data_IF_726839819611
#
_entry.id   IF_726839819611
#
_cell.length_a   1.000
_cell.length_b   1.000
_cell.length_c   1.000
_cell.angle_alpha   90.00
_cell.angle_beta   90.00
_cell.angle_gamma   90.00
#
_symmetry.space_group_name_H-M   'P 1'
#
loop_
_entity.id
_entity.type
_entity.pdbx_description
1 polymer ?
#
# COMPACT_ATOMS: atom_id res chain seq x y z
N UNK A 1 54.50 -47.34 37.23
CA UNK A 1 54.70 -48.19 38.03
C UNK A 1 55.15 -49.59 37.01
N UNK A 2 55.24 -49.42 36.04
CA UNK A 2 56.05 -50.53 34.38
C UNK A 2 57.34 -49.70 34.72
N UNK A 3 58.00 -49.05 34.99
CA UNK A 3 59.34 -49.10 34.73
C UNK A 3 60.05 -49.94 35.85
N UNK A 4 59.32 -50.57 37.02
CA UNK A 4 60.28 -51.07 37.78
C UNK A 4 60.29 -52.44 37.84
N UNK A 5 59.55 -53.24 36.88
CA UNK A 5 59.59 -54.42 36.53
C UNK A 5 60.46 -55.11 35.17
N UNK A 6 60.09 -53.99 34.29
CA UNK A 6 61.69 -53.86 33.34
C UNK A 6 62.33 -53.98 33.70
N UNK A 7 63.00 -52.80 34.71
CA UNK A 7 64.49 -53.17 35.66
C UNK A 7 65.07 -54.23 35.98
N UNK A 8 63.50 -55.23 36.60
CA UNK A 8 64.06 -55.98 37.19
C UNK A 8 63.83 -57.28 36.21
N UNK A 9 64.10 -57.45 34.77
CA UNK A 9 63.83 -58.25 34.09
C UNK A 9 65.62 -58.12 33.39
N UNK A 10 65.65 -56.82 33.02
CA UNK A 10 67.30 -55.98 32.90
C UNK A 10 68.41 -56.55 33.52
N UNK A 11 67.83 -56.23 35.18
CA UNK A 11 68.86 -56.82 36.32
C UNK A 11 69.03 -58.23 36.40
N UNK A 12 68.25 -59.12 36.05
CA UNK A 12 68.33 -60.66 36.15
C UNK A 12 69.24 -61.48 34.68
N UNK A 13 68.97 -60.89 33.95
CA UNK A 13 69.31 -60.57 32.09
C UNK A 13 71.29 -60.44 32.47
N UNK A 14 71.41 -59.42 33.00
CA UNK A 14 72.53 -58.66 33.73
C UNK A 14 73.31 -59.67 34.43
N UNK A 15 72.84 -60.11 35.64
CA UNK A 15 73.35 -61.06 36.70
C UNK A 15 73.63 -62.17 35.64
N UNK A 16 72.74 -62.89 34.79
CA UNK A 16 72.78 -63.56 33.98
C UNK A 16 74.57 -63.60 33.39
N UNK A 17 74.22 -62.61 32.24
CA UNK A 17 75.43 -62.36 31.76
C UNK A 17 76.57 -62.26 32.26
N UNK A 18 76.53 -61.16 33.56
CA UNK A 18 77.97 -61.31 34.66
C UNK A 18 78.51 -62.32 34.78
N UNK A 19 76.93 -63.61 35.01
CA UNK A 19 77.49 -65.16 35.56
C UNK A 19 78.45 -66.03 34.38
N UNK A 20 77.35 -65.62 33.64
CA UNK A 20 78.46 -66.40 32.50
C UNK A 20 79.77 -65.99 32.17
N UNK A 21 79.83 -64.26 32.17
CA UNK A 21 81.01 -63.94 31.94
C UNK A 21 82.55 -64.04 33.19
N UNK A 22 81.91 -64.20 34.20
CA UNK A 22 83.02 -64.63 35.22
C UNK A 22 83.02 -66.29 35.09
N UNK A 23 82.79 -66.73 34.46
CA UNK A 23 83.04 -68.28 34.85
C UNK A 23 83.82 -69.10 34.52
N UNK A 24 84.34 -69.92 34.68
CA UNK A 24 86.15 -70.79 34.38
C UNK A 24 86.27 -71.05 33.01
N UNK A 25 86.47 -70.25 32.19
CA UNK A 25 86.89 -71.07 31.14
C UNK A 25 88.33 -72.29 31.01
N UNK A 26 87.74 -73.37 30.17
CA UNK A 26 88.55 -74.57 30.22
C UNK A 26 89.73 -74.11 29.56
N UNK A 27 91.22 -74.47 29.67
CA UNK A 27 92.22 -74.38 28.92
C UNK A 27 92.33 -75.99 27.65
N UNK A 28 92.85 -75.53 26.61
CA UNK A 28 92.62 -76.35 25.58
C UNK A 28 90.52 -76.71 24.88
N UNK A 29 89.68 -76.34 24.98
CA UNK A 29 88.70 -76.86 24.89
C UNK A 29 88.01 -75.23 25.21
N UNK A 30 87.22 -74.77 23.76
CA UNK A 30 86.28 -74.07 24.01
C UNK A 30 84.86 -73.92 24.59
N UNK A 31 85.28 -74.02 26.12
CA UNK A 31 84.14 -74.25 27.01
C UNK A 31 84.38 -73.60 28.15
N UNK A 32 83.54 -73.30 28.73
CA UNK A 32 82.98 -72.76 29.85
C UNK A 32 82.50 -73.18 30.96
N UNK A 33 83.07 -73.91 32.44
CA UNK A 33 82.47 -74.54 33.25
C UNK A 33 81.31 -73.24 33.94
N UNK A 34 79.82 -73.95 34.29
CA UNK A 34 79.15 -73.02 34.56
C UNK A 34 78.36 -74.24 35.94
N UNK A 35 78.12 -73.51 36.84
CA UNK A 35 77.13 -74.43 38.03
C UNK A 35 75.91 -74.55 37.52
N UNK A 36 74.78 -75.73 37.36
CA UNK A 36 73.63 -76.13 36.61
C UNK A 36 72.81 -75.26 38.12
N UNK A 37 73.34 -75.47 38.89
CA UNK A 37 72.07 -74.74 39.93
C UNK A 37 71.96 -73.42 39.97
N UNK A 38 72.72 -72.60 39.94
CA UNK A 38 72.48 -71.33 40.04
C UNK A 38 72.68 -70.65 38.47
N UNK A 39 72.26 -71.13 37.08
CA UNK A 39 72.00 -70.58 35.90
C UNK A 39 70.60 -71.14 36.50
N UNK A 40 70.51 -72.34 36.53
CA UNK A 40 69.07 -72.62 36.48
C UNK A 40 67.79 -71.86 37.20
N UNK A 41 68.56 -71.61 38.45
CA UNK A 41 67.76 -70.64 39.66
C UNK A 41 67.75 -69.09 38.79
N UNK A 42 68.64 -68.39 38.39
CA UNK A 42 68.56 -67.38 37.61
C UNK A 42 67.42 -67.17 36.12
N UNK A 43 67.21 -68.48 35.67
CA UNK A 43 66.51 -69.09 34.15
C UNK A 43 65.22 -69.18 35.10
N UNK A 44 64.84 -69.61 36.01
CA UNK A 44 63.24 -69.84 37.03
C UNK A 44 63.15 -68.36 37.41
N UNK A 45 63.96 -67.79 38.42
CA UNK A 45 63.72 -65.88 38.31
C UNK A 45 62.86 -65.22 37.26
N UNK A 46 63.87 -65.35 36.13
CA UNK A 46 63.39 -64.93 34.42
C UNK A 46 62.13 -65.43 33.77
N UNK A 47 62.27 -67.02 33.84
CA UNK A 47 60.91 -67.43 33.23
C UNK A 47 60.06 -67.26 34.58
N UNK A 48 59.72 -66.32 35.87
CA UNK A 48 58.57 -66.37 36.47
C UNK A 48 58.44 -64.85 35.93
N UNK A 49 59.44 -63.97 35.93
CA UNK A 49 58.91 -62.35 35.61
C UNK A 49 58.82 -62.27 34.62
N UNK A 50 58.74 -62.56 33.28
CA UNK A 50 58.70 -62.53 32.05
C UNK A 50 57.41 -62.92 31.07
N UNK A 51 56.44 -63.65 31.76
CA UNK A 51 54.91 -63.93 31.34
C UNK A 51 54.09 -62.88 31.80
N UNK A 52 54.20 -62.25 33.25
CA UNK A 52 53.79 -61.06 33.65
C UNK A 52 54.04 -59.97 32.76
N UNK A 53 55.33 -59.12 32.42
CA UNK A 53 55.60 -58.43 31.88
C UNK A 53 55.53 -58.09 30.36
N UNK A 54 55.01 -59.34 29.83
CA UNK A 54 54.26 -60.02 28.63
C UNK A 54 52.85 -59.42 28.23
N UNK A 55 52.48 -59.81 29.59
CA UNK A 55 50.96 -59.70 29.71
C UNK A 55 50.55 -58.25 30.16
N UNK A 56 51.63 -57.50 30.73
CA UNK A 56 51.15 -56.13 31.02
C UNK A 56 51.05 -55.18 29.75
N UNK A 57 52.68 -55.20 29.28
CA UNK A 57 52.47 -54.93 27.86
C UNK A 57 51.65 -55.27 26.63
N UNK A 58 51.10 -56.07 26.55
CA UNK A 58 49.78 -56.62 25.72
C UNK A 58 48.74 -55.79 26.40
N UNK A 59 48.23 -55.93 27.62
CA UNK A 59 47.11 -55.00 28.35
C UNK A 59 47.32 -53.47 27.44
N UNK A 60 48.41 -52.93 27.97
CA UNK A 60 48.75 -51.45 27.67
C UNK A 60 48.23 -51.69 26.05
N UNK A 61 48.74 -52.24 25.10
CA UNK A 61 48.75 -51.98 23.83
C UNK A 61 47.02 -52.43 23.21
N UNK A 62 46.22 -53.74 24.17
CA UNK A 62 44.80 -53.18 23.60
C UNK A 62 44.54 -51.93 24.25
N UNK A 63 44.70 -51.40 25.63
CA UNK A 63 43.92 -50.51 25.94
C UNK A 63 44.64 -49.24 25.28
N UNK A 64 45.69 -49.20 24.43
CA UNK A 64 45.88 -48.15 23.43
C UNK A 64 45.07 -48.40 22.19
N UNK A 65 44.92 -49.95 22.07
CA UNK A 65 43.53 -49.61 20.44
C UNK A 65 42.62 -49.42 20.94
N UNK A 66 41.86 -49.85 21.87
CA UNK A 66 40.57 -48.91 22.39
C UNK A 66 40.26 -47.56 22.57
N UNK A 67 41.14 -46.96 23.12
CA UNK A 67 41.68 -45.43 23.00
C UNK A 67 41.29 -44.76 21.67
N UNK A 68 42.14 -45.48 20.78
CA UNK A 68 42.05 -45.06 19.30
C UNK A 68 40.87 -45.56 18.88
N UNK A 69 40.36 -46.36 18.75
CA UNK A 69 39.31 -47.00 18.29
C UNK A 69 37.79 -46.22 19.11
N UNK A 70 38.14 -45.78 20.13
CA UNK A 70 36.98 -44.97 20.87
C UNK A 70 37.28 -43.47 20.07
N UNK A 71 38.28 -42.81 20.17
CA UNK A 71 38.74 -41.41 20.01
C UNK A 71 38.05 -41.44 18.12
N UNK A 72 38.43 -42.49 17.44
CA UNK A 72 38.14 -42.65 15.85
C UNK A 72 36.57 -42.25 15.96
N UNK A 73 35.72 -43.27 16.78
CA UNK A 73 34.49 -42.89 16.64
C UNK A 73 33.84 -41.68 17.24
N UNK A 74 34.31 -41.41 18.00
CA UNK A 74 33.74 -39.95 18.44
C UNK A 74 34.42 -38.93 17.56
N UNK A 75 35.12 -39.09 17.16
CA UNK A 75 35.78 -37.97 15.83
C UNK A 75 34.73 -38.38 14.75
N UNK A 76 34.58 -39.10 13.92
CA UNK A 76 33.55 -39.38 13.44
C UNK A 76 31.74 -39.02 13.48
N UNK A 77 31.38 -39.06 14.65
CA UNK A 77 30.31 -39.11 15.41
C UNK A 77 30.39 -37.11 15.14
N UNK A 78 31.11 -36.93 15.72
CA UNK A 78 31.38 -35.14 15.91
C UNK A 78 31.41 -34.70 14.02
N UNK A 79 32.14 -35.02 13.38
CA UNK A 79 31.89 -34.41 12.28
C UNK A 79 30.63 -34.41 11.74
N UNK A 80 29.75 -36.00 11.79
CA UNK A 80 29.12 -36.43 11.34
C UNK A 80 27.65 -35.04 11.80
N UNK A 81 27.66 -34.72 13.01
CA UNK A 81 26.41 -34.07 13.59
C UNK A 81 27.05 -32.68 13.29
N UNK A 82 28.25 -32.03 13.09
CA UNK A 82 28.82 -30.79 12.61
C UNK A 82 28.28 -30.47 11.25
N UNK A 83 28.14 -31.39 10.29
CA UNK A 83 27.62 -31.70 8.99
C UNK A 83 26.59 -31.28 9.07
N UNK A 84 25.58 -32.04 9.85
CA UNK A 84 24.41 -32.04 9.79
C UNK A 84 23.58 -31.13 10.38
N UNK A 85 24.31 -30.07 11.33
CA UNK A 85 23.75 -29.15 11.89
C UNK A 85 24.57 -27.81 10.93
N UNK A 86 25.67 -27.61 10.01
CA UNK A 86 26.00 -26.96 9.00
C UNK A 86 24.58 -27.22 7.92
N UNK A 87 24.28 -28.16 7.19
CA UNK A 87 22.94 -28.30 6.07
C UNK A 87 21.97 -27.95 6.88
N UNK A 88 21.64 -28.08 8.35
CA UNK A 88 20.27 -27.21 8.62
C UNK A 88 20.29 -25.82 8.72
N UNK A 89 22.03 -25.07 9.32
CA UNK A 89 21.77 -24.11 9.16
C UNK A 89 22.03 -23.31 7.83
N UNK A 90 22.37 -23.95 6.78
CA UNK A 90 22.15 -23.83 5.08
C UNK A 90 20.91 -23.66 4.80
N UNK A 91 19.68 -24.40 5.08
CA UNK A 91 18.28 -24.70 4.95
C UNK A 91 18.26 -23.98 5.29
N UNK A 92 18.06 -23.20 6.42
CA UNK A 92 17.43 -22.09 7.02
C UNK A 92 18.10 -20.68 7.08
N UNK A 93 19.03 -20.22 6.26
CA UNK A 93 19.22 -19.44 6.26
C UNK A 93 18.85 -19.02 4.40
N UNK A 94 18.91 -20.25 3.56
CA UNK A 94 17.99 -20.43 2.14
C UNK A 94 16.55 -19.36 2.48
N UNK A 95 15.77 -20.60 3.28
CA UNK A 95 14.35 -20.33 3.63
C UNK A 95 13.92 -18.68 4.13
N UNK A 96 14.92 -18.21 4.95
CA UNK A 96 15.32 -16.52 5.48
C UNK A 96 15.17 -15.56 4.05
N UNK A 97 16.64 -16.09 3.55
CA UNK A 97 16.64 -15.36 2.48
C UNK A 97 15.56 -15.23 1.20
N UNK A 98 14.93 -16.63 0.94
CA UNK A 98 13.87 -16.48 -0.02
C UNK A 98 12.46 -15.73 0.54
N UNK A 99 12.19 -16.04 1.82
CA UNK A 99 10.83 -15.09 2.13
C UNK A 99 11.45 -13.45 2.48
N UNK A 100 12.33 -12.62 2.59
CA UNK A 100 12.92 -11.70 2.50
C UNK A 100 12.72 -11.22 1.20
N UNK A 101 13.21 -12.01 0.08
CA UNK A 101 13.49 -11.28 -1.23
C UNK A 101 11.90 -11.78 -1.70
N UNK A 102 11.07 -12.35 -1.16
CA UNK A 102 9.08 -11.91 -1.62
C UNK A 102 9.18 -11.31 -0.64
N UNK A 103 9.15 -11.09 0.41
CA UNK A 103 8.35 -9.77 1.12
C UNK A 103 9.47 -8.40 0.61
N UNK A 104 10.58 -8.46 0.20
CA UNK A 104 10.64 -7.19 -0.59
C UNK A 104 9.80 -6.99 -2.43
N UNK A 105 9.83 -8.33 -3.13
CA UNK A 105 9.05 -7.92 -4.06
C UNK A 105 7.42 -7.49 -3.90
N UNK A 106 7.22 -8.13 -2.87
CA UNK A 106 5.17 -8.06 -2.66
C UNK A 106 5.69 -6.51 -1.69
N UNK A 107 6.54 -5.79 -1.21
CA UNK A 107 6.82 -4.57 -0.47
C UNK A 107 7.09 -3.28 -2.04
N UNK A 108 7.96 -3.82 -2.72
CA UNK A 108 7.91 -3.23 -4.09
C UNK A 108 6.56 -3.12 -5.39
N UNK A 109 5.97 -4.36 -5.17
CA UNK A 109 4.53 -4.32 -6.04
C UNK A 109 3.77 -3.29 -5.53
N UNK A 110 3.60 -3.46 -3.71
CA UNK A 110 2.73 -2.83 -3.49
C UNK A 110 2.17 -0.88 -3.20
N UNK A 111 3.73 -0.84 -3.17
CA UNK A 111 4.65 0.73 -3.69
C UNK A 111 4.16 1.26 -4.92
N UNK A 112 3.89 0.21 -5.68
CA UNK A 112 3.79 0.86 -7.47
C UNK A 112 2.32 0.91 -7.39
N UNK A 113 1.03 -0.07 -6.97
CA UNK A 113 0.14 -0.25 -7.40
C UNK A 113 -0.58 1.13 -6.58
N UNK A 114 0.28 1.70 -5.12
CA UNK A 114 -0.29 2.70 -4.28
C UNK A 114 0.19 4.03 -5.09
N UNK A 115 1.29 3.83 -6.12
CA UNK A 115 1.51 5.25 -6.84
C UNK A 115 0.16 5.23 -8.40
N UNK A 116 0.03 3.92 -8.78
CA UNK A 116 -1.03 4.02 -9.54
C UNK A 116 -2.27 4.87 -8.98
N UNK A 117 -2.71 4.31 -7.93
CA UNK A 117 -4.34 4.02 -7.25
C UNK A 117 -4.22 5.90 -7.39
N UNK A 118 -3.21 6.27 -6.66
CA UNK A 118 -2.71 7.70 -6.64
C UNK A 118 -2.26 8.84 -7.64
N UNK A 119 -1.68 8.24 -9.04
CA UNK A 119 -2.04 9.08 -10.39
C UNK A 119 -3.29 8.93 -10.67
N UNK A 120 -4.16 8.06 -10.82
CA UNK A 120 -4.96 7.60 -11.34
C UNK A 120 -6.67 8.53 -10.81
N UNK A 121 -6.53 8.47 -9.62
CA UNK A 121 -6.60 9.48 -8.64
C UNK A 121 -6.26 10.93 -8.79
N UNK A 122 -5.88 11.71 -8.76
CA UNK A 122 -5.18 12.95 -9.08
C UNK A 122 -5.95 13.09 -10.86
N UNK A 123 -5.42 12.23 -11.50
CA UNK A 123 -6.05 12.40 -13.34
C UNK A 123 -7.51 12.84 -13.11
N UNK A 124 -8.44 11.60 -12.31
CA UNK A 124 -10.03 11.89 -12.50
C UNK A 124 -9.89 13.32 -11.24
N UNK A 125 -9.26 13.76 -10.45
CA UNK A 125 -9.88 14.35 -9.58
C UNK A 125 -9.93 15.62 -10.81
N UNK A 126 -8.56 15.71 -11.29
CA UNK A 126 -8.31 16.68 -12.50
C UNK A 126 -9.64 17.06 -13.37
N UNK A 127 -9.70 15.42 -14.40
CA UNK A 127 -10.87 15.57 -14.98
C UNK A 127 -12.00 16.29 -14.51
N UNK A 128 -12.39 15.84 -13.01
CA UNK A 128 -13.74 16.29 -12.90
C UNK A 128 -14.03 17.86 -12.42
N UNK A 129 -12.56 18.30 -12.38
CA UNK A 129 -12.65 19.93 -11.48
C UNK A 129 -12.67 20.65 -13.28
N UNK A 130 -12.40 19.95 -14.32
CA UNK A 130 -12.49 20.44 -15.58
C UNK A 130 -13.69 20.23 -16.03
N UNK A 131 -14.20 19.43 -16.05
CA UNK A 131 -15.79 19.08 -16.29
C UNK A 131 -16.93 20.00 -15.57
N UNK A 132 -16.23 19.96 -14.69
CA UNK A 132 -17.12 20.92 -13.26
C UNK A 132 -17.00 22.56 -13.68
N UNK A 133 -15.87 23.47 -14.00
CA UNK A 133 -15.66 24.46 -14.64
C UNK A 133 -16.59 24.48 -16.13
N UNK A 134 -15.95 23.54 -16.86
CA UNK A 134 -16.92 23.56 -18.15
C UNK A 134 -18.71 23.62 -17.73
N UNK A 135 -18.96 23.02 -16.78
CA UNK A 135 -20.33 22.66 -17.07
C UNK A 135 -21.11 24.73 -15.81
N UNK A 136 -20.51 24.99 -15.03
CA UNK A 136 -19.73 26.20 -14.63
C UNK A 136 -20.45 27.35 -15.50
N UNK A 137 -19.44 27.48 -16.52
CA UNK A 137 -19.37 28.30 -18.05
C UNK A 137 -20.54 28.22 -18.88
N UNK A 138 -21.00 26.58 -18.92
CA UNK A 138 -22.44 26.47 -19.46
C UNK A 138 -23.40 27.32 -18.80
N UNK A 139 -23.30 26.88 -17.93
CA UNK A 139 -24.64 27.66 -16.79
C UNK A 139 -24.42 28.76 -17.05
N UNK A 140 -23.56 29.80 -16.86
CA UNK A 140 -23.23 30.96 -16.69
C UNK A 140 -23.87 31.79 -18.21
N UNK A 141 -23.00 31.39 -19.33
CA UNK A 141 -23.50 31.74 -20.69
C UNK A 141 -25.00 31.49 -21.04
N UNK A 142 -25.68 30.38 -20.67
CA UNK A 142 -27.42 30.21 -20.48
C UNK A 142 -28.19 31.17 -19.58
N UNK A 143 -27.39 31.42 -18.92
CA UNK A 143 -28.42 32.22 -17.61
C UNK A 143 -28.37 34.06 -17.97
N UNK A 144 -26.79 34.22 -18.80
CA UNK A 144 -26.85 35.37 -19.40
C UNK A 144 -27.63 35.33 -20.49
N UNK A 145 -27.85 34.62 -21.28
CA UNK A 145 -29.13 35.01 -22.22
C UNK A 145 -30.32 34.99 -21.96
N UNK A 146 -30.62 34.01 -21.23
CA UNK A 146 -32.04 33.84 -20.89
C UNK A 146 -32.14 35.46 -20.13
N UNK A 147 -30.96 35.94 -19.44
CA UNK A 147 -31.65 37.34 -18.93
C UNK A 147 -31.52 38.24 -19.96
N UNK A 148 -30.58 38.29 -20.91
CA UNK A 148 -30.75 39.34 -22.10
C UNK A 148 -31.89 39.05 -22.57
N UNK A 149 -32.70 38.06 -23.03
CA UNK A 149 -33.81 37.78 -23.55
C UNK A 149 -35.31 38.13 -22.51
N UNK A 150 -35.38 37.91 -21.14
CA UNK A 150 -36.08 38.63 -20.33
C UNK A 150 -36.47 39.66 -20.26
N UNK A 151 -34.76 40.11 -20.47
CA UNK A 151 -35.05 41.98 -20.94
C UNK A 151 -35.78 42.30 -21.88
N UNK A 152 -35.16 42.16 -23.16
CA UNK A 152 -35.88 42.06 -23.96
C UNK A 152 -37.59 41.82 -24.57
N UNK A 153 -37.88 41.10 -23.62
CA UNK A 153 -39.79 40.66 -23.92
C UNK A 153 -40.07 41.56 -23.07
N UNK A 154 -39.75 41.69 -21.58
CA UNK A 154 -39.93 43.19 -20.79
C UNK A 154 -40.36 44.32 -22.12
N UNK A 155 -39.26 44.36 -22.44
CA UNK A 155 -38.81 45.78 -23.35
C UNK A 155 -40.37 45.93 -24.04
N UNK A 156 -40.19 44.96 -25.22
CA UNK A 156 -40.98 44.68 -25.76
C UNK A 156 -42.54 45.07 -25.41
N UNK A 157 -43.14 44.14 -24.15
CA UNK A 157 -44.42 43.98 -24.00
C UNK A 157 -44.89 45.27 -23.06
N UNK A 158 -43.82 46.19 -22.27
CA UNK A 158 -43.77 47.42 -21.97
C UNK A 158 -43.99 48.40 -23.35
N UNK A 159 -43.60 48.62 -24.22
CA UNK A 159 -43.48 49.10 -25.56
C UNK A 159 -45.11 48.94 -25.82
N UNK A 160 -45.86 47.41 -26.17
CA UNK A 160 -47.47 47.55 -26.29
C UNK A 160 -48.00 47.41 -25.63
N UNK A 161 -47.55 47.72 -23.84
CA UNK A 161 -48.96 48.18 -23.10
C UNK A 161 -48.89 49.46 -23.54
N UNK A 162 -47.73 50.43 -23.41
CA UNK A 162 -47.63 52.10 -24.35
C UNK A 162 -49.09 52.04 -25.29
N UNK A 163 -48.06 51.43 -26.42
CA UNK A 163 -49.57 51.16 -27.72
C UNK A 163 -50.91 51.35 -27.34
N UNK A 164 -51.00 50.23 -26.53
CA UNK A 164 -52.34 50.58 -26.24
C UNK A 164 -52.99 51.07 -25.42
N UNK A 165 -52.20 51.54 -24.72
CA UNK A 165 -53.11 53.14 -23.45
C UNK A 165 -53.20 53.85 -24.28
N UNK A 166 -52.03 54.19 -25.58
CA UNK A 166 -52.52 55.17 -26.37
C UNK A 166 -53.51 55.30 -27.47
N UNK A 167 -53.72 53.83 -28.06
CA UNK A 167 -54.57 53.49 -28.78
C UNK A 167 -56.38 54.11 -28.06
N UNK A 168 -56.55 53.61 -27.10
CA UNK A 168 -57.25 52.90 -25.55
C UNK A 168 -57.72 54.83 -26.12
N UNK A 169 -56.61 55.48 -25.19
CA UNK A 169 -56.72 57.20 -25.15
C UNK A 169 -56.99 57.96 -26.45
N UNK A 170 -57.05 57.48 -27.50
CA UNK A 170 -56.94 58.05 -28.96
C UNK A 170 -58.49 57.89 -28.99
N UNK A 171 -59.10 56.44 -28.79
CA UNK A 171 -60.14 56.09 -29.09
C UNK A 171 -61.74 56.56 -28.66
N UNK A 172 -61.11 57.32 -27.03
CA UNK A 172 -61.98 57.50 -26.28
C UNK A 172 -61.76 59.37 -26.68
N UNK A 173 -60.47 59.74 -26.86
CA UNK A 173 -60.78 60.89 -27.15
C UNK A 173 -61.50 61.50 -28.15
N UNK A 174 -61.60 60.66 -29.96
CA UNK A 174 -63.02 60.45 -30.73
C UNK A 174 -63.64 60.23 -30.14
N UNK A 175 -64.36 59.53 -29.43
CA UNK A 175 -65.65 59.19 -28.78
C UNK A 175 -66.00 60.62 -27.98
N UNK A 176 -65.27 61.53 -27.44
CA UNK A 176 -65.35 62.72 -26.66
C UNK A 176 -65.53 63.78 -27.40
N UNK A 177 -64.80 63.61 -28.76
CA UNK A 177 -64.94 64.68 -29.77
C UNK A 177 -66.63 65.11 -30.28
N UNK A 178 -66.54 63.35 -30.65
CA UNK A 178 -67.78 63.25 -32.02
C UNK A 178 -68.98 63.32 -30.53
N UNK A 179 -69.21 63.06 -29.19
CA UNK A 179 -70.25 63.55 -28.47
C UNK A 179 -70.23 64.93 -27.91
N UNK A 180 -69.45 65.56 -28.21
CA UNK A 180 -69.20 67.05 -28.15
C UNK A 180 -70.04 67.42 -29.46
N UNK A 181 -69.35 67.81 -30.33
CA UNK A 181 -69.72 67.42 -31.86
C UNK A 181 -71.56 67.21 -31.82
N UNK A 182 -72.00 66.25 -31.29
CA UNK A 182 -73.41 65.94 -31.07
C UNK A 182 -73.94 67.02 -29.80
N UNK A 183 -73.21 67.34 -29.47
CA UNK A 183 -73.89 68.63 -28.33
C UNK A 183 -74.25 69.88 -28.88
N UNK A 184 -73.02 70.19 -29.53
CA UNK A 184 -72.98 71.40 -30.31
C UNK A 184 -74.47 71.37 -31.51
N UNK A 185 -74.61 70.28 -32.50
CA UNK A 185 -75.47 70.39 -33.31
C UNK A 185 -76.74 70.34 -32.63
N UNK A 186 -77.22 69.47 -31.52
CA UNK A 186 -78.07 69.41 -30.69
C UNK A 186 -78.98 71.14 -30.26
N UNK A 187 -77.59 71.71 -29.82
CA UNK A 187 -77.60 73.47 -28.99
C UNK A 187 -77.93 74.13 -30.14
N UNK A 188 -78.00 73.94 -31.56
CA UNK A 188 -77.84 74.71 -32.58
C UNK A 188 -79.18 74.71 -33.29
N UNK A 189 -79.70 73.14 -33.46
CA UNK A 189 -81.00 72.71 -33.62
C UNK A 189 -82.37 73.51 -32.56
N UNK A 190 -81.94 73.20 -31.20
CA UNK A 190 -82.61 74.17 -29.88
C UNK A 190 -82.41 75.62 -30.23
N UNK A 191 -81.17 76.13 -31.00
CA UNK A 191 -81.64 77.40 -30.83
C UNK A 191 -82.10 77.45 -32.40
N UNK A 192 -82.61 76.91 -33.03
CA UNK A 192 -83.36 77.13 -34.28
C UNK A 192 -85.06 77.10 -33.86
N UNK A 193 -84.96 75.82 -33.14
CA UNK A 193 -86.19 75.84 -33.12
C UNK A 193 -86.56 76.76 -31.99
N UNK A 194 -86.11 77.64 -30.90
CA UNK A 194 -86.53 78.50 -30.25
C UNK A 194 -86.53 79.84 -30.57
N UNK A 195 -85.83 79.99 -31.98
CA UNK A 195 -85.88 80.83 -32.64
C UNK A 195 -86.78 80.91 -33.68
N UNK A 196 -87.80 79.60 -34.56
CA UNK A 196 -88.92 79.59 -34.93
C UNK A 196 -90.25 79.94 -34.13
N UNK A 197 -89.98 79.12 -33.22
CA UNK A 197 -91.54 79.24 -31.55
C UNK A 197 -90.90 81.16 -31.58
N UNK A 198 -90.24 81.86 -31.60
CA UNK A 198 -90.08 83.30 -31.26
C UNK A 198 -90.47 83.95 -32.35
N UNK A 199 -90.80 83.65 -33.46
CA UNK A 199 -91.34 84.13 -34.51
C UNK A 199 -92.87 84.02 -34.89
N UNK A 200 -92.95 82.54 -34.41
CA UNK A 200 -94.26 82.16 -34.74
C UNK A 200 -95.12 82.59 -33.28
N UNK A 201 -94.54 83.48 -32.50
CA UNK A 201 -95.26 83.87 -31.44
C UNK A 201 -95.49 85.31 -31.11
N UNK A 202 -94.45 85.90 -32.22
CA UNK A 202 -94.29 87.31 -32.65
C UNK A 202 -96.01 87.48 -33.47
N UNK A 203 -96.34 86.66 -34.63
CA UNK A 203 -96.84 86.61 -35.82
C UNK A 203 -98.08 86.39 -34.98
N UNK A 204 -98.54 85.60 -34.19
CA UNK A 204 -99.82 85.53 -33.33
C UNK A 204 -99.81 86.56 -32.42
N UNK A 205 -99.00 87.22 -31.89
CA UNK A 205 -98.72 88.39 -31.30
C UNK A 205 -99.33 89.34 -32.14
N UNK A 206 -98.88 89.55 -32.86
CA UNK A 206 -98.99 90.74 -34.45
C UNK A 206 -100.94 90.91 -34.84
N UNK A 207 -100.91 89.43 -34.77
CA UNK A 207 -102.66 88.72 -35.42
C UNK A 207 -103.77 89.34 -34.60
N UNK A 208 -103.30 88.59 -33.13
CA UNK A 208 -104.19 89.25 -32.08
C UNK A 208 -104.30 90.91 -32.07
N UNK A 209 -103.06 91.37 -32.14
CA UNK A 209 -103.41 93.07 -32.05
C UNK A 209 -104.04 93.22 -33.47
N UNK A 210 -103.82 92.73 -34.52
CA UNK A 210 -104.81 93.33 -35.70
C UNK A 210 -106.32 92.55 -35.60
N UNK A 211 -106.73 91.92 -35.21
CA UNK A 211 -108.05 91.16 -34.81
C UNK A 211 -108.46 92.37 -33.18
N UNK A 212 -107.97 92.54 -32.83
CA UNK A 212 -108.40 93.46 -31.69
C UNK A 212 -108.55 94.86 -32.02
N UNK A 213 -107.97 95.48 -33.23
CA UNK A 213 -108.23 97.14 -33.96
C UNK A 213 -109.04 96.99 -34.90
N UNK A 214 -109.80 95.64 -35.45
CA UNK A 214 -110.99 95.57 -35.69
C UNK A 214 -112.48 95.29 -34.73
N UNK A 215 -112.59 95.43 -33.79
CA UNK A 215 -113.24 95.04 -32.55
C UNK A 215 -113.77 96.69 -32.18
#
# INVERSE_FOLDING_TARGET
>A
MNGDAMLKIDAVLEEIENYVAGASRMPLVDRVMIKDDELFHLMDKLRQELPREVSDAMEVCRRRDEIIGAAQTESEQIIAKANAEAEEIIEKAKRLAQKTVDEHALVAQANEQARNIIEEANAKATEMTKEAEAQAGQLKEAAESETAQMKADVEHYANQLFDHVLANMNTAMTAIQNHAGGIVNAMENIHNDVGGAMQAMQQAKEQIHAANSRS
#
